data_IF_607513226549
#
_entry.id   IF_607513226549
#
_cell.length_a   1.000
_cell.length_b   1.000
_cell.length_c   1.000
_cell.angle_alpha   90.00
_cell.angle_beta   90.00
_cell.angle_gamma   90.00
#
_symmetry.space_group_name_H-M   'P 1'
#
loop_
_entity.id
_entity.type
_entity.pdbx_description
1 polymer ?
#
# COMPACT_ATOMS: atom_id res chain seq x y z
N UNK A 1 -7.34 -15.63 10.60
CA UNK A 1 -6.76 -14.74 10.45
C UNK A 1 -5.79 -14.64 11.90
N UNK A 2 -4.79 -13.23 11.87
CA UNK A 2 -3.94 -12.94 12.50
C UNK A 2 -4.31 -11.47 12.21
N UNK A 3 -4.19 -10.66 13.95
CA UNK A 3 -4.40 -9.67 14.02
C UNK A 3 -2.93 -8.91 14.90
N UNK A 4 -2.43 -7.58 14.45
CA UNK A 4 -1.32 -6.65 14.48
C UNK A 4 -1.26 -5.92 14.90
N UNK A 5 -0.94 -5.31 16.09
CA UNK A 5 -0.78 -3.16 16.37
C UNK A 5 0.54 -3.00 15.97
N UNK A 6 1.44 -4.04 15.16
CA UNK A 6 2.49 -2.55 14.67
C UNK A 6 2.80 -3.93 13.51
N UNK A 7 3.89 -3.28 13.09
CA UNK A 7 5.06 -4.00 11.99
C UNK A 7 6.10 -4.80 12.68
N UNK A 8 5.71 -5.62 13.52
CA UNK A 8 7.03 -6.47 14.12
C UNK A 8 7.39 -7.44 12.83
N UNK A 9 8.17 -8.71 13.70
CA UNK A 9 8.47 -9.90 12.76
C UNK A 9 7.79 -10.37 11.85
N UNK A 10 6.31 -10.42 11.95
CA UNK A 10 5.74 -10.35 10.46
C UNK A 10 5.79 -10.10 9.27
N UNK A 11 6.32 -8.65 9.03
CA UNK A 11 6.47 -8.05 7.99
C UNK A 11 7.61 -8.73 7.26
N UNK A 12 8.56 -9.77 7.54
CA UNK A 12 9.33 -10.64 7.22
C UNK A 12 8.59 -11.73 6.42
N UNK A 13 7.49 -12.44 6.99
CA UNK A 13 7.05 -13.27 6.48
C UNK A 13 6.00 -12.92 5.69
N UNK A 14 5.84 -11.93 4.79
CA UNK A 14 5.12 -11.53 4.11
C UNK A 14 5.27 -11.35 2.54
N UNK A 15 4.62 -11.97 1.70
CA UNK A 15 4.93 -12.10 0.47
C UNK A 15 4.47 -10.49 -0.82
N UNK A 16 3.15 -9.87 0.17
CA UNK A 16 2.46 -8.78 -0.36
C UNK A 16 2.09 -7.81 0.73
N UNK A 17 2.83 -6.85 1.18
CA UNK A 17 1.87 -6.01 1.64
C UNK A 17 1.34 -5.10 1.20
N UNK A 18 0.12 -4.55 1.80
CA UNK A 18 -0.88 -3.76 1.17
C UNK A 18 -1.32 -3.01 2.07
N UNK A 19 -0.86 -1.39 1.64
CA UNK A 19 -0.78 -0.46 2.92
C UNK A 19 -2.05 0.45 2.24
N UNK A 20 -3.16 0.74 3.26
CA UNK A 20 -4.39 1.63 3.15
C UNK A 20 -3.86 3.15 3.85
N UNK A 21 -4.47 3.82 2.95
CA UNK A 21 -4.51 5.40 3.90
C UNK A 21 -5.82 5.48 4.89
N UNK A 22 -5.00 5.81 6.05
CA UNK A 22 -6.27 6.51 6.63
C UNK A 22 -6.77 7.32 6.73
N UNK A 23 -7.84 7.45 6.25
CA UNK A 23 -9.03 8.70 5.73
C UNK A 23 -9.68 9.20 6.60
N UNK A 24 -9.20 10.40 6.31
CA UNK A 24 -9.73 11.57 7.46
C UNK A 24 -10.64 11.76 7.70
N UNK A 25 -11.48 11.80 6.52
CA UNK A 25 -13.17 11.78 6.44
C UNK A 25 -14.00 10.87 6.75
N UNK A 26 -13.39 10.13 7.59
CA UNK A 26 -14.43 9.31 8.44
C UNK A 26 -14.05 9.09 9.61
N UNK A 27 -13.07 10.25 10.50
CA UNK A 27 -13.66 10.94 11.82
C UNK A 27 -14.82 11.86 12.29
N UNK A 28 -15.13 11.78 13.23
CA UNK A 28 -16.05 12.91 13.61
C UNK A 28 -15.46 13.96 14.22
N UNK A 29 -14.08 13.40 15.29
CA UNK A 29 -12.96 14.42 15.50
C UNK A 29 -11.48 14.67 14.83
N UNK A 30 -11.39 16.14 14.27
CA UNK A 30 -10.07 16.19 13.40
C UNK A 30 -8.63 15.68 14.87
N UNK A 31 -9.05 16.07 15.83
CA UNK A 31 -7.88 15.71 17.34
C UNK A 31 -7.53 14.21 17.17
N UNK A 32 -8.81 13.09 16.66
CA UNK A 32 -8.80 11.87 16.78
C UNK A 32 -7.66 11.15 15.42
N UNK A 33 -8.22 12.19 14.42
CA UNK A 33 -7.51 11.49 13.01
C UNK A 33 -6.00 11.87 13.60
N UNK A 34 -5.50 13.17 14.24
CA UNK A 34 -4.36 13.26 14.16
C UNK A 34 -3.43 12.98 15.18
N UNK A 35 -4.02 12.14 16.29
CA UNK A 35 -3.97 11.22 17.06
C UNK A 35 -3.16 9.82 16.15
N UNK A 36 -3.69 9.38 14.95
CA UNK A 36 -3.52 7.85 14.38
C UNK A 36 -2.85 7.88 12.92
N UNK A 37 -3.02 9.46 12.30
CA UNK A 37 -2.37 9.34 11.01
C UNK A 37 -0.97 8.94 10.65
N UNK A 38 -0.62 8.91 11.83
CA UNK A 38 1.04 8.28 11.46
C UNK A 38 1.24 7.06 12.23
N UNK A 39 0.34 6.50 13.08
CA UNK A 39 0.13 4.96 13.77
C UNK A 39 0.94 3.91 13.03
N UNK A 40 1.10 3.88 11.69
CA UNK A 40 1.41 2.86 10.99
C UNK A 40 2.22 3.72 9.32
N UNK A 41 3.23 3.99 9.43
CA UNK A 41 4.13 4.62 8.62
C UNK A 41 5.60 3.34 7.90
N UNK A 42 5.17 2.75 6.74
CA UNK A 42 6.34 2.47 6.31
C UNK A 42 7.65 2.67 6.10
N UNK A 43 8.94 2.60 6.75
CA UNK A 43 9.97 2.81 5.89
C UNK A 43 10.74 2.18 5.45
N UNK A 44 11.54 2.01 4.72
CA UNK A 44 12.58 1.54 4.27
C UNK A 44 13.81 0.20 4.84
N UNK A 45 13.66 1.19 6.32
CA UNK A 45 15.03 0.28 7.26
C UNK A 45 13.70 -0.65 7.74
N UNK A 46 12.31 -1.08 7.44
CA UNK A 46 11.51 -1.89 8.29
C UNK A 46 11.27 -3.04 6.57
N UNK A 47 11.96 -2.64 6.16
CA UNK A 47 12.14 -4.26 4.53
C UNK A 47 13.56 -4.94 4.51
N UNK A 48 14.50 -4.70 5.47
CA UNK A 48 15.45 -5.62 5.80
C UNK A 48 15.40 -6.89 6.27
N UNK A 49 15.68 -7.42 5.58
CA UNK A 49 15.33 -9.39 6.16
C UNK A 49 13.91 -9.44 5.64
N UNK A 50 13.16 -8.72 5.02
CA UNK A 50 11.80 -9.32 4.44
C UNK A 50 12.68 -10.04 3.37
N UNK A 51 11.32 -11.00 2.73
CA UNK A 51 11.85 -12.20 1.18
C UNK A 51 12.16 -10.99 0.57
N UNK A 52 13.05 -11.65 -0.75
CA UNK A 52 13.38 -10.54 -1.88
C UNK A 52 12.23 -10.56 -2.74
N UNK A 53 11.59 -11.28 -3.37
CA UNK A 53 9.98 -11.15 -3.78
C UNK A 53 8.90 -10.68 -3.44
N UNK A 54 8.79 -9.79 -2.37
CA UNK A 54 7.99 -8.86 -1.42
C UNK A 54 7.91 -8.06 -2.69
N UNK A 55 6.52 -7.69 -2.48
CA UNK A 55 5.61 -6.28 -3.40
C UNK A 55 4.93 -5.64 -2.74
N UNK A 56 5.10 -4.45 -2.31
CA UNK A 56 4.08 -2.95 -1.46
C UNK A 56 3.59 -2.63 -2.39
N UNK A 57 2.06 -3.21 -2.29
CA UNK A 57 1.11 -2.41 -2.85
C UNK A 57 0.18 -1.38 -2.06
N UNK A 58 -0.29 -0.16 -2.65
CA UNK A 58 -0.95 0.89 -2.25
C UNK A 58 -2.04 1.63 -3.47
N UNK A 59 -3.24 1.43 -2.81
CA UNK A 59 -4.17 2.19 -4.05
C UNK A 59 -4.17 3.46 -4.60
N UNK A 60 -3.27 4.37 -4.00
CA UNK A 60 -3.01 5.66 -3.94
C UNK A 60 -4.81 6.40 -3.64
N UNK A 61 -4.14 7.82 -3.36
CA UNK A 61 -3.42 8.58 -3.68
C UNK A 61 -2.63 8.20 -1.86
N UNK A 62 -1.41 8.10 -1.55
CA UNK A 62 -0.66 8.33 -0.55
C UNK A 62 -0.31 9.56 0.44
N UNK A 63 -0.51 9.87 1.60
CA UNK A 63 -0.27 11.07 2.36
C UNK A 63 1.30 10.89 3.44
N UNK A 64 1.10 9.69 4.23
CA UNK A 64 2.21 9.40 5.17
C UNK A 64 2.30 7.96 5.34
N UNK A 65 1.14 7.26 4.90
CA UNK A 65 1.75 5.83 5.53
C UNK A 65 2.58 5.35 4.66
N UNK A 66 3.24 5.47 3.50
CA UNK A 66 4.43 4.82 3.03
C UNK A 66 5.44 6.39 3.00
N UNK A 67 6.28 5.91 3.64
CA UNK A 67 7.50 7.33 3.53
C UNK A 67 7.83 6.90 1.77
N UNK A 68 8.79 8.61 1.66
CA UNK A 68 9.85 8.71 0.51
C UNK A 68 10.55 7.47 0.24
N UNK A 69 11.09 7.35 1.36
CA UNK A 69 12.71 6.69 1.33
C UNK A 69 12.28 4.81 0.54
N UNK A 70 10.71 4.83 1.00
CA UNK A 70 10.91 3.60 0.01
C UNK A 70 10.58 3.75 -1.46
N UNK A 71 10.46 4.67 -2.12
CA UNK A 71 10.00 4.54 -3.74
C UNK A 71 11.26 4.05 -3.82
N UNK A 72 12.11 4.27 -3.50
CA UNK A 72 13.58 3.79 -4.53
C UNK A 72 14.13 2.13 -4.32
N UNK A 73 13.27 2.21 -3.07
CA UNK A 73 13.15 0.14 -3.11
C UNK A 73 12.70 -0.52 -4.10
N UNK A 74 13.19 -1.73 -4.69
CA UNK A 74 12.78 -2.61 -5.47
C UNK A 74 11.50 -3.47 -5.54
N UNK A 75 10.82 -3.16 -3.95
CA UNK A 75 9.97 -3.97 -3.68
C UNK A 75 8.83 -2.60 -3.48
N UNK A 76 9.09 -1.65 -3.96
CA UNK A 76 7.67 -1.07 -4.38
C UNK A 76 7.05 -0.68 -5.75
N UNK A 77 5.91 -1.08 -5.19
CA UNK A 77 5.16 -1.52 -6.33
C UNK A 77 3.98 -0.96 -6.73
N UNK A 78 3.34 -0.03 -6.29
CA UNK A 78 2.22 1.14 -6.15
C UNK A 78 2.58 1.78 -7.43
N UNK A 79 3.95 2.25 -7.92
CA UNK A 79 3.12 2.91 -9.23
C UNK A 79 2.88 1.98 -10.47
N UNK A 80 3.70 1.22 -10.76
CA UNK A 80 3.15 0.13 -11.44
C UNK A 80 1.66 -0.56 -11.26
N UNK A 81 1.46 -0.60 -10.43
CA UNK A 81 -0.12 -0.95 -9.65
C UNK A 81 -0.59 0.17 -10.74
N UNK A 82 -0.45 0.88 -10.06
CA UNK A 82 -1.58 2.26 -11.39
C UNK A 82 -1.45 2.06 -12.06
N UNK A 83 0.09 1.92 -13.11
CA UNK A 83 -0.19 2.10 -14.45
C UNK A 83 -0.76 0.85 -14.79
N UNK A 84 -1.12 -0.69 -14.22
CA UNK A 84 -2.06 -1.70 -14.41
C UNK A 84 -3.33 -1.34 -14.20
N UNK A 85 -3.77 -0.15 -13.51
CA UNK A 85 -5.31 -0.07 -13.59
C UNK A 85 -5.35 0.76 -14.77
N UNK A 86 -4.86 1.37 -15.69
CA UNK A 86 -5.02 1.48 -17.52
C UNK A 86 -5.65 0.37 -17.97
N UNK A 87 -4.55 -0.42 -18.20
CA UNK A 87 -4.88 -2.08 -18.20
C UNK A 87 -5.79 -2.81 -18.30
N UNK A 88 -6.03 -2.59 -16.96
CA UNK A 88 -7.48 -3.42 -16.46
C UNK A 88 -8.28 -2.87 -17.20
N UNK A 89 -8.41 -1.61 -16.90
CA UNK A 89 -9.81 -1.16 -17.49
C UNK A 89 -9.84 -0.97 -19.27
N UNK A 90 -9.32 -0.98 -19.55
CA UNK A 90 -8.65 -1.58 -20.86
C UNK A 90 -9.42 -2.84 -21.64
N UNK A 91 -8.64 -4.22 -20.82
CA UNK A 91 -9.32 -5.28 -20.78
C UNK A 91 -10.93 -5.64 -20.48
N UNK A 92 -11.48 -4.55 -19.29
CA UNK A 92 -12.88 -5.10 -19.11
C UNK A 92 -13.48 -4.49 -19.76
N UNK A 93 -13.13 -2.96 -20.32
CA UNK A 93 -13.97 -2.45 -21.74
C UNK A 93 -13.84 -3.18 -22.79
N UNK A 94 -12.77 -3.75 -23.40
CA UNK A 94 -12.77 -4.44 -24.59
C UNK A 94 -13.53 -6.04 -24.14
N UNK A 95 -13.40 -6.69 -23.25
CA UNK A 95 -14.17 -7.66 -22.79
C UNK A 95 -15.62 -7.46 -23.10
N UNK A 96 -16.39 -6.53 -22.16
CA UNK A 96 -17.66 -5.79 -22.31
C UNK A 96 -18.15 -6.11 -23.61
N UNK A 97 -17.36 -4.82 -24.59
CA UNK A 97 -17.99 -4.52 -25.77
C UNK A 97 -17.59 -5.69 -26.91
N UNK A 98 -16.95 -6.84 -26.28
CA UNK A 98 -16.65 -8.01 -27.30
C UNK A 98 -15.71 -7.67 -28.67
N UNK A 99 -14.69 -7.10 -27.82
CA UNK A 99 -13.65 -6.42 -28.65
C UNK A 99 -12.31 -7.65 -28.43
N UNK A 100 -11.87 -8.08 -29.06
CA UNK A 100 -10.75 -9.24 -29.55
C UNK A 100 -9.32 -8.91 -29.42
#
# INVERSE_FOLDING_TARGET
YYEHNDFSDIISRADIIYMTRIQKERFSDPMEYEKVKNSYVLHNNMLEGTKENLKILHPLPRVNEISEDVDENEKAYYFTQALNGVYTRQAIIASILGLK
#
